data_IF_071046068378
#
_entry.id   IF_071046068378
#
_cell.length_a   1.000
_cell.length_b   1.000
_cell.length_c   1.000
_cell.angle_alpha   90.00
_cell.angle_beta   90.00
_cell.angle_gamma   90.00
#
_symmetry.space_group_name_H-M   'P 1'
#
loop_
_entity.id
_entity.type
_entity.pdbx_description
1 polymer ?
#
# COMPACT_ATOMS: atom_id res chain seq x y z
N UNK A 1 -14.04 -2.64 -1.41
CA UNK A 1 -13.59 -3.93 -1.27
C UNK A 1 -14.31 -5.23 -2.05
N UNK A 2 -13.46 -6.07 -2.15
CA UNK A 2 -14.01 -7.78 -2.55
C UNK A 2 -14.37 -8.35 -1.58
N UNK A 3 -15.43 -8.78 -1.83
CA UNK A 3 -15.86 -9.95 -0.33
C UNK A 3 -14.83 -11.23 -0.79
N UNK A 4 -14.17 -11.67 0.97
CA UNK A 4 -13.25 -12.85 0.91
C UNK A 4 -14.31 -13.82 1.40
N UNK A 5 -15.16 -14.75 0.82
CA UNK A 5 -15.53 -15.72 1.38
C UNK A 5 -14.26 -16.92 2.02
N UNK A 6 -15.04 -16.85 3.23
CA UNK A 6 -13.76 -17.80 4.53
C UNK A 6 -13.21 -18.89 3.60
N UNK A 7 -13.45 -19.67 3.11
CA UNK A 7 -13.32 -21.16 2.71
C UNK A 7 -11.85 -20.31 1.27
N UNK A 8 -12.01 -19.14 0.99
CA UNK A 8 -11.35 -19.25 -0.20
C UNK A 8 -9.51 -18.50 0.55
N UNK A 9 -9.72 -17.59 1.54
CA UNK A 9 -9.04 -17.45 2.32
C UNK A 9 -7.83 -18.33 2.24
N UNK A 10 -7.50 -19.57 2.50
CA UNK A 10 -6.15 -19.94 2.41
C UNK A 10 -5.68 -20.16 0.71
N UNK A 11 -6.58 -20.38 -0.04
CA UNK A 11 -6.18 -20.45 -1.51
C UNK A 11 -5.55 -18.91 -1.75
N UNK A 12 -5.90 -17.85 -1.09
CA UNK A 12 -5.55 -16.30 -1.49
C UNK A 12 -4.61 -16.09 -0.47
N UNK A 13 -4.19 -16.43 0.63
CA UNK A 13 -3.08 -16.16 1.52
C UNK A 13 -1.90 -17.17 0.97
N UNK A 14 -2.41 -18.06 0.60
CA UNK A 14 -1.57 -19.01 -0.26
C UNK A 14 -0.73 -18.24 -1.77
N UNK A 15 -1.80 -17.43 -2.57
CA UNK A 15 -1.28 -16.86 -3.72
C UNK A 15 -0.09 -15.37 -3.12
N UNK A 16 -1.15 -14.50 -2.50
CA UNK A 16 -0.48 -13.55 -1.97
C UNK A 16 1.40 -13.61 -1.37
N UNK A 17 0.86 -14.19 -0.37
CA UNK A 17 1.92 -14.61 1.10
C UNK A 17 2.91 -15.67 0.67
N UNK A 18 2.45 -16.52 -0.04
CA UNK A 18 3.04 -17.54 -0.76
C UNK A 18 3.84 -17.31 -2.03
N UNK A 19 3.02 -17.30 -2.86
CA UNK A 19 3.78 -17.48 -4.47
C UNK A 19 4.35 -16.30 -5.05
N UNK A 20 3.09 -15.19 -4.83
CA UNK A 20 3.97 -13.32 -5.19
C UNK A 20 4.37 -13.44 -4.32
N UNK A 21 4.86 -13.54 -2.91
CA UNK A 21 5.80 -12.74 -2.27
C UNK A 21 7.42 -13.44 -2.34
N UNK A 22 7.20 -14.64 -2.64
CA UNK A 22 8.47 -15.40 -3.20
C UNK A 22 8.94 -15.24 -4.50
N UNK A 23 7.92 -14.94 -5.31
CA UNK A 23 8.60 -14.24 -6.65
C UNK A 23 9.43 -13.08 -6.76
N UNK A 24 8.61 -11.94 -5.95
CA UNK A 24 9.40 -10.86 -5.65
C UNK A 24 10.53 -10.72 -5.06
N UNK A 25 10.55 -11.62 -3.94
CA UNK A 25 12.17 -11.82 -3.36
C UNK A 25 13.14 -12.61 -4.76
N UNK A 26 12.26 -13.70 -4.98
CA UNK A 26 13.48 -14.56 -6.02
C UNK A 26 14.26 -12.98 -7.42
N UNK A 27 13.21 -12.09 -7.65
CA UNK A 27 13.64 -10.86 -8.39
C UNK A 27 14.61 -10.13 -7.61
N UNK A 28 14.65 -9.82 -6.16
CA UNK A 28 15.77 -8.85 -5.53
C UNK A 28 16.63 -9.95 -5.80
N UNK A 29 16.78 -10.92 -5.05
CA UNK A 29 17.90 -11.91 -5.25
C UNK A 29 18.46 -11.57 -6.17
N UNK A 30 18.04 -11.99 -7.58
CA UNK A 30 18.69 -11.95 -8.64
C UNK A 30 19.14 -10.83 -9.17
N UNK A 31 19.14 -9.38 -8.28
CA UNK A 31 19.81 -8.37 -8.14
C UNK A 31 20.86 -8.27 -7.34
N UNK A 32 21.28 -9.14 -6.56
CA UNK A 32 22.27 -9.20 -5.44
C UNK A 32 21.60 -8.65 -3.83
N UNK A 33 20.37 -7.97 -3.80
CA UNK A 33 19.32 -7.23 -2.94
C UNK A 33 19.13 -8.52 -2.07
N UNK A 34 19.55 -8.44 -0.52
CA UNK A 34 19.37 -8.81 0.51
C UNK A 34 17.75 -8.90 0.79
N UNK A 35 16.47 -10.25 0.87
CA UNK A 35 15.22 -9.44 1.17
C UNK A 35 14.94 -10.82 1.98
N UNK A 36 14.00 -10.57 2.42
CA UNK A 36 12.85 -11.37 3.33
C UNK A 36 11.58 -11.00 3.14
N UNK A 37 10.61 -11.84 3.47
CA UNK A 37 9.10 -12.17 2.75
C UNK A 37 8.51 -12.52 4.09
N UNK A 38 7.60 -11.45 4.23
CA UNK A 38 6.69 -11.22 5.36
C UNK A 38 5.12 -11.39 5.26
N UNK A 39 4.18 -11.41 5.47
CA UNK A 39 3.18 -10.83 5.78
C UNK A 39 2.51 -10.18 6.98
N UNK A 40 1.51 -9.51 7.38
CA UNK A 40 1.19 -8.31 8.67
C UNK A 40 0.94 -9.16 9.70
N UNK A 41 0.83 -10.29 9.80
CA UNK A 41 1.02 -10.62 11.17
C UNK A 41 2.33 -10.71 12.09
N UNK A 42 3.52 -10.86 10.95
CA UNK A 42 4.71 -11.18 11.21
C UNK A 42 5.20 -10.63 12.02
N UNK A 43 5.89 -10.38 13.11
CA UNK A 43 6.76 -10.10 14.46
C UNK A 43 5.18 -8.98 15.09
N UNK A 44 4.12 -9.08 14.82
CA UNK A 44 2.99 -8.80 15.82
C UNK A 44 3.16 -6.79 14.55
N UNK A 45 3.34 -6.61 13.06
CA UNK A 45 3.65 -5.41 12.99
C UNK A 45 2.65 -4.64 12.63
N UNK A 46 1.49 -5.31 12.33
CA UNK A 46 -0.13 -4.77 11.86
C UNK A 46 -0.99 -5.36 13.05
N UNK A 47 -1.79 -5.14 13.43
CA UNK A 47 -3.40 -5.65 14.13
C UNK A 47 -4.07 -5.64 13.31
N UNK A 48 -4.63 -6.68 12.69
CA UNK A 48 -6.14 -7.29 12.14
C UNK A 48 -7.06 -7.27 12.50
N UNK A 49 -8.10 -6.60 12.39
CA UNK A 49 -9.72 -7.24 12.91
C UNK A 49 -10.26 -7.38 11.72
N UNK A 50 -11.51 -8.20 11.89
CA UNK A 50 -12.15 -8.56 10.67
C UNK A 50 -12.94 -7.04 10.52
N UNK A 51 -13.40 -6.41 9.14
CA UNK A 51 -13.76 -5.43 8.50
C UNK A 51 -15.55 -5.27 9.14
N UNK A 52 -15.31 -6.35 8.49
CA UNK A 52 -17.31 -6.43 8.09
C UNK A 52 -17.93 -7.69 7.92
N UNK A 53 -18.46 -8.60 8.65
CA UNK A 53 -18.90 -9.60 8.57
C UNK A 53 -19.71 -10.52 7.05
N UNK A 54 -20.23 -9.15 6.53
CA UNK A 54 -21.06 -9.41 5.07
C UNK A 54 -19.77 -8.73 4.16
N UNK A 55 -18.49 -8.98 4.30
CA UNK A 55 -17.38 -9.04 3.21
C UNK A 55 -16.75 -10.43 3.57
N UNK A 56 -16.80 -11.44 4.67
CA UNK A 56 -16.51 -12.36 4.90
C UNK A 56 -14.84 -12.04 5.73
N UNK A 57 -13.85 -12.78 5.21
CA UNK A 57 -12.52 -12.65 5.71
C UNK A 57 -11.80 -11.57 4.93
N UNK A 58 -12.38 -10.52 4.88
CA UNK A 58 -11.93 -9.04 4.99
C UNK A 58 -11.30 -8.44 5.96
N UNK A 59 -10.57 -8.18 6.24
CA UNK A 59 -9.65 -7.69 7.34
C UNK A 59 -9.31 -5.86 7.41
N UNK A 60 -9.13 -5.08 8.83
CA UNK A 60 -8.83 -3.66 8.76
C UNK A 60 -7.95 -4.03 9.53
N UNK A 61 -6.99 -3.02 8.84
CA UNK A 61 -5.70 -3.07 9.28
C UNK A 61 -4.82 -1.75 10.11
N UNK A 62 -4.41 -2.05 10.93
CA UNK A 62 -3.82 -0.42 12.30
C UNK A 62 -2.62 -1.04 12.55
N UNK A 63 -1.47 0.00 12.64
CA UNK A 63 0.52 -0.22 13.22
C UNK A 63 -0.24 -0.77 14.44
N UNK A 64 1.03 -1.97 14.32
CA UNK A 64 1.38 -2.66 15.58
C UNK A 64 3.08 -2.58 15.86
N UNK A 65 3.39 -3.67 15.67
CA UNK A 65 5.06 -3.00 17.02
C UNK A 65 5.80 -3.23 15.44
N UNK A 66 6.52 -2.43 14.90
CA UNK A 66 7.33 -2.31 13.79
C UNK A 66 8.75 -2.20 14.26
N UNK A 67 9.31 -3.00 15.92
CA UNK A 67 10.79 -3.22 15.77
C UNK A 67 11.79 -4.68 15.37
N UNK A 68 10.58 -5.92 15.01
CA UNK A 68 11.27 -6.55 14.17
C UNK A 68 11.25 -6.14 12.83
N UNK A 69 10.77 -5.33 12.27
CA UNK A 69 11.02 -5.02 10.94
C UNK A 69 11.98 -3.50 10.68
N UNK A 70 11.62 -3.02 12.22
CA UNK A 70 13.32 -2.14 11.73
C UNK A 70 14.58 -2.43 12.47
N UNK A 71 14.56 -3.81 12.75
CA UNK A 71 15.43 -4.45 13.09
C UNK A 71 15.90 -5.21 11.62
N UNK A 72 15.65 -5.78 11.12
CA UNK A 72 15.73 -5.70 9.42
C UNK A 72 15.93 -5.07 8.62
N UNK A 73 15.48 -3.99 8.24
CA UNK A 73 15.78 -3.13 7.87
C UNK A 73 16.92 -2.18 8.20
N UNK A 74 17.77 -2.49 9.23
CA UNK A 74 18.66 -1.97 9.85
C UNK A 74 19.87 -3.27 9.61
N UNK A 75 19.74 -4.18 10.06
CA UNK A 75 20.48 -5.72 9.34
C UNK A 75 20.87 -5.35 7.43
N UNK A 76 19.80 -4.73 7.05
CA UNK A 76 20.21 -4.13 5.41
C UNK A 76 19.34 -5.13 4.12
N UNK A 77 18.48 -5.56 5.28
CA UNK A 77 17.17 -6.41 4.57
C UNK A 77 16.42 -5.59 3.70
N UNK A 78 15.68 -5.68 2.96
CA UNK A 78 14.45 -5.65 1.71
C UNK A 78 13.60 -6.11 2.23
N UNK A 79 12.47 -5.74 3.13
CA UNK A 79 11.88 -6.76 3.42
C UNK A 79 9.98 -6.77 2.19
N UNK A 80 9.93 -8.17 1.85
CA UNK A 80 8.53 -7.75 0.85
C UNK A 80 7.19 -8.44 2.20
N UNK A 81 6.73 -7.59 2.12
CA UNK A 81 5.36 -7.82 3.05
C UNK A 81 4.28 -7.92 1.84
N UNK A 82 3.47 -9.22 2.24
CA UNK A 82 2.01 -9.40 1.78
C UNK A 82 0.99 -8.77 2.19
N UNK A 83 -0.34 -8.14 1.72
CA UNK A 83 -1.17 -7.76 2.85
C UNK A 83 -2.37 -8.74 3.16
N UNK A 84 -1.42 -9.97 3.77
CA UNK A 84 -2.33 -11.19 4.03
C UNK A 84 -1.88 -10.65 5.73
N UNK A 85 -3.36 -10.57 6.95
CA UNK A 85 -3.25 -10.75 8.32
C UNK A 85 -3.57 -11.30 8.92
N UNK A 86 -3.37 -11.64 10.18
CA UNK A 86 -4.07 -12.83 10.70
C UNK A 86 -4.78 -12.04 11.95
N UNK A 87 -5.64 -12.28 12.38
CA UNK A 87 -6.42 -11.73 13.87
C UNK A 87 -6.21 -12.26 15.36
N UNK A 88 -6.70 -11.81 15.96
CA UNK A 88 -6.11 -12.26 17.36
C UNK A 88 -6.49 -13.65 18.29
N UNK A 89 -7.71 -14.31 17.39
CA UNK A 89 -7.93 -15.80 17.12
C UNK A 89 -7.75 -16.57 16.25
N UNK A 90 -6.43 -15.77 15.68
CA UNK A 90 -6.11 -16.87 14.80
C UNK A 90 -6.41 -17.05 13.21
N UNK A 91 -7.56 -15.83 12.78
CA UNK A 91 -8.09 -16.14 11.75
C UNK A 91 -7.17 -14.90 10.53
N UNK A 92 -6.71 -15.77 9.35
CA UNK A 92 -6.38 -15.49 7.95
C UNK A 92 -7.60 -14.19 7.85
N UNK A 93 -6.87 -13.12 7.33
CA UNK A 93 -7.81 -11.95 6.39
C UNK A 93 -6.94 -11.34 5.27
N UNK A 94 -7.94 -11.36 4.46
CA UNK A 94 -7.26 -10.64 3.57
C UNK A 94 -7.63 -8.91 3.64
N UNK A 95 -6.43 -8.23 3.33
CA UNK A 95 -5.94 -6.37 3.76
C UNK A 95 -5.73 -5.83 2.04
N UNK A 96 -6.52 -4.71 2.21
CA UNK A 96 -6.09 -4.05 1.20
C UNK A 96 -4.86 -3.64 1.10
N UNK A 97 -4.12 -3.90 -0.09
CA UNK A 97 -2.93 -3.40 0.06
C UNK A 97 -2.23 -2.13 0.43
N UNK A 98 -3.42 -0.79 -0.56
CA UNK A 98 -3.34 0.30 0.30
C UNK A 98 -3.20 0.72 1.45
N UNK A 99 -4.48 0.38 1.87
CA UNK A 99 -4.50 0.14 3.79
C UNK A 99 -3.36 -0.46 4.50
N UNK A 100 -3.08 -1.70 3.98
CA UNK A 100 -1.76 -2.39 4.55
C UNK A 100 -0.28 -1.28 4.53
N UNK A 101 0.06 -0.95 3.09
CA UNK A 101 1.07 -0.06 3.17
C UNK A 101 0.89 0.99 4.18
N UNK A 102 -0.38 1.68 4.27
CA UNK A 102 -0.36 3.28 5.19
C UNK A 102 -0.14 2.81 6.63
N UNK A 103 -0.43 1.52 7.21
CA UNK A 103 -0.08 0.77 8.22
C UNK A 103 0.55 0.63 8.87
N UNK A 104 1.74 0.59 7.85
CA UNK A 104 3.31 0.05 7.78
C UNK A 104 4.11 1.41 7.73
N UNK A 105 3.51 2.36 7.14
CA UNK A 105 4.34 3.61 6.83
C UNK A 105 4.19 3.96 8.33
N UNK A 106 2.98 4.41 8.87
CA UNK A 106 2.70 4.77 9.96
C UNK A 106 3.78 4.51 11.51
N UNK A 107 3.37 2.86 11.44
CA UNK A 107 4.53 1.99 12.19
C UNK A 107 5.63 2.52 12.41
N UNK A 108 6.19 2.63 10.70
CA UNK A 108 8.19 2.90 10.90
C UNK A 108 8.22 4.33 11.16
N UNK A 109 7.18 5.40 10.97
CA UNK A 109 6.94 6.52 10.88
C UNK A 109 7.80 7.00 9.37
N UNK A 110 7.62 5.75 8.37
CA UNK A 110 8.37 6.10 7.13
C UNK A 110 7.47 6.68 5.79
N UNK A 111 8.11 7.59 4.72
CA UNK A 111 7.11 7.91 3.63
C UNK A 111 6.42 6.93 2.92
N UNK A 112 5.08 7.47 2.67
CA UNK A 112 5.00 5.99 1.46
C UNK A 112 5.00 6.35 -0.56
N UNK A 113 5.02 5.93 -0.94
CA UNK A 113 5.00 5.57 -1.92
C UNK A 113 3.73 4.36 -2.53
N UNK A 114 2.79 5.12 -3.13
CA UNK A 114 2.10 4.23 -3.85
C UNK A 114 1.93 4.16 -5.07
N UNK A 115 2.58 2.69 -5.62
CA UNK A 115 2.95 2.96 -7.49
C UNK A 115 1.24 2.13 -8.12
N UNK A 116 0.85 2.57 -8.90
CA UNK A 116 -0.22 2.66 -9.93
C UNK A 116 0.17 2.04 -11.34
N UNK A 117 -1.01 1.81 -11.68
CA UNK A 117 -0.79 1.28 -13.76
C UNK A 117 -0.62 3.22 -14.14
N UNK A 118 -1.19 3.92 -13.93
CA UNK A 118 -1.10 5.59 -14.43
C UNK A 118 0.15 6.52 -13.82
N UNK A 119 0.50 6.99 -14.08
CA UNK A 119 1.56 8.20 -13.95
C UNK A 119 1.09 8.99 -13.08
N UNK A 120 -0.13 9.22 -12.29
CA UNK A 120 -0.62 10.11 -11.43
C UNK A 120 -1.55 10.31 -11.41
N UNK A 121 -1.89 11.17 -10.75
CA UNK A 121 -3.66 12.24 -11.21
C UNK A 121 -3.71 13.03 -12.27
N UNK A 122 -4.47 12.75 -13.48
CA UNK A 122 -4.18 13.81 -14.26
C UNK A 122 -5.82 14.81 -14.51
N UNK A 123 -5.68 16.00 -15.17
CA UNK A 123 -6.81 16.75 -15.35
C UNK A 123 -7.74 16.17 -16.54
N UNK A 124 -8.77 17.64 -16.63
CA UNK A 124 -9.65 17.01 -18.02
C UNK A 124 -8.97 17.48 -18.89
N UNK A 125 -7.59 17.77 -19.40
CA UNK A 125 -6.76 17.89 -20.69
C UNK A 125 -6.09 16.59 -20.62
N UNK A 126 -5.96 15.60 -19.80
CA UNK A 126 -5.03 14.69 -19.51
C UNK A 126 -3.94 15.00 -19.36
N UNK A 127 -3.05 15.96 -18.64
CA UNK A 127 -2.23 16.52 -18.09
C UNK A 127 -1.87 16.15 -16.39
N UNK A 128 -0.56 15.72 -16.13
CA UNK A 128 -0.14 15.27 -14.69
C UNK A 128 -0.61 16.44 -13.95
N UNK A 129 -0.87 16.25 -13.12
CA UNK A 129 -1.31 17.47 -12.07
C UNK A 129 -0.35 17.05 -10.75
N UNK A 130 0.64 17.42 -10.69
CA UNK A 130 2.25 17.50 -9.77
C UNK A 130 1.50 17.11 -8.27
N UNK A 131 0.31 18.32 -7.71
CA UNK A 131 -0.14 18.29 -6.49
C UNK A 131 -1.24 18.25 -6.30
N UNK A 132 -1.94 17.80 -5.28
CA UNK A 132 -3.76 17.27 -5.30
C UNK A 132 -3.95 17.57 -3.77
N UNK A 133 -4.39 18.31 -3.02
CA UNK A 133 -5.07 18.61 -1.58
C UNK A 133 -6.65 18.06 -1.70
N UNK A 134 -7.11 17.87 -0.57
CA UNK A 134 -8.32 17.47 -0.25
C UNK A 134 -9.39 18.40 -1.08
N UNK A 135 -9.19 19.70 -1.20
CA UNK A 135 -10.17 20.37 -1.12
C UNK A 135 -9.88 20.26 -2.98
N UNK A 136 -8.78 19.82 -3.84
CA UNK A 136 -8.48 19.98 -5.43
C UNK A 136 -9.21 18.29 -5.44
N UNK A 137 -8.97 17.60 -5.09
CA UNK A 137 -9.54 16.36 -5.24
C UNK A 137 -11.24 16.39 -5.59
N UNK A 138 -11.70 16.49 -4.29
CA UNK A 138 -13.32 17.03 -4.05
C UNK A 138 -13.90 17.73 -5.37
N UNK A 139 -13.05 18.76 -5.81
CA UNK A 139 -13.42 19.49 -7.25
C UNK A 139 -13.40 18.71 -8.21
N UNK A 140 -12.22 17.70 -8.36
CA UNK A 140 -12.35 17.16 -9.63
C UNK A 140 -13.04 16.16 -9.88
N UNK A 141 -13.41 15.75 -8.50
CA UNK A 141 -14.36 14.23 -8.52
C UNK A 141 -15.93 15.22 -8.80
N UNK A 142 -16.47 16.19 -8.29
CA UNK A 142 -17.35 16.94 -8.45
C UNK A 142 -17.47 17.00 -10.37
N UNK A 143 -16.32 17.85 -10.78
CA UNK A 143 -16.46 18.31 -12.23
C UNK A 143 -16.65 16.81 -12.99
N UNK A 144 -16.00 15.52 -13.05
CA UNK A 144 -16.39 14.64 -13.50
C UNK A 144 -14.68 14.51 -13.86
N UNK A 145 -13.90 14.59 -13.35
CA UNK A 145 -12.93 14.83 -13.91
C UNK A 145 -12.29 13.58 -13.18
N UNK A 146 -11.74 13.60 -12.21
CA UNK A 146 -11.68 11.91 -11.14
C UNK A 146 -12.61 11.35 -11.13
N UNK A 147 -12.87 9.97 -12.01
CA UNK A 147 -14.16 9.32 -11.70
C UNK A 147 -13.82 7.68 -11.51
N UNK A 148 -14.22 6.65 -11.09
CA UNK A 148 -14.32 5.30 -10.95
C UNK A 148 -13.31 4.78 -10.33
N UNK A 149 -11.99 4.25 -10.79
CA UNK A 149 -10.78 3.36 -9.97
C UNK A 149 -9.68 4.51 -9.38
N UNK A 150 -9.67 5.68 -9.92
CA UNK A 150 -9.15 6.54 -10.21
C UNK A 150 -9.81 7.80 -8.47
N UNK A 151 -10.83 7.70 -8.21
CA UNK A 151 -11.76 8.30 -7.62
C UNK A 151 -11.27 7.41 -6.17
N UNK A 152 -11.63 5.98 -6.17
CA UNK A 152 -10.87 5.58 -5.01
C UNK A 152 -9.44 5.38 -4.97
N UNK A 153 -8.84 5.34 -5.89
CA UNK A 153 -7.31 5.56 -4.93
C UNK A 153 -6.52 7.24 -4.47
N UNK A 154 -7.63 8.29 -5.38
CA UNK A 154 -7.39 9.50 -5.04
C UNK A 154 -7.75 9.40 -3.11
N UNK A 155 -8.93 8.78 -3.15
CA UNK A 155 -9.71 9.18 -1.73
C UNK A 155 -8.69 7.98 -0.94
N UNK A 156 -8.07 6.97 -1.24
CA UNK A 156 -7.45 6.05 -0.05
C UNK A 156 -5.89 6.69 -0.15
N UNK A 157 -5.24 7.48 -1.14
CA UNK A 157 -4.09 8.39 -0.93
C UNK A 157 -4.10 9.53 0.13
N UNK A 158 -5.06 10.20 0.08
CA UNK A 158 -5.84 11.61 0.67
C UNK A 158 -6.07 10.54 2.25
N UNK A 159 -6.83 9.43 2.25
CA UNK A 159 -6.72 8.99 3.70
C UNK A 159 -5.32 8.78 4.20
N UNK A 160 -4.56 7.53 3.50
CA UNK A 160 -3.18 7.62 3.85
C UNK A 160 -2.22 8.82 4.13
N UNK A 161 -2.13 9.98 3.42
CA UNK A 161 -1.61 11.37 3.99
C UNK A 161 -2.25 11.96 5.23
N UNK A 162 -3.58 11.94 5.13
CA UNK A 162 -4.09 12.22 6.47
C UNK A 162 -3.88 11.56 8.10
N UNK A 163 -3.54 9.89 7.78
CA UNK A 163 -3.06 9.08 8.81
C UNK A 163 -1.79 9.98 8.92
N UNK A 164 -0.68 9.61 8.49
CA UNK A 164 0.41 9.74 8.50
C UNK A 164 0.71 11.31 8.86
N UNK A 165 -0.09 12.47 8.87
CA UNK A 165 0.32 13.90 8.60
C UNK A 165 1.33 13.99 8.00
N UNK A 166 1.73 13.47 6.42
CA UNK A 166 2.63 14.00 5.81
C UNK A 166 2.06 13.66 4.32
N UNK A 167 2.18 14.67 3.08
CA UNK A 167 2.00 14.23 1.63
C UNK A 167 2.44 13.15 1.24
N UNK A 168 1.99 12.27 0.70
CA UNK A 168 2.14 11.03 0.15
C UNK A 168 2.54 10.71 -1.33
N UNK A 169 3.51 9.97 -2.11
CA UNK A 169 3.19 10.48 -3.51
C UNK A 169 2.49 8.88 -4.09
N UNK A 170 1.97 9.35 -5.58
CA UNK A 170 1.46 8.50 -5.88
C UNK A 170 2.03 8.28 -7.48
N UNK A 171 2.64 7.27 -8.00
CA UNK A 171 3.40 7.22 -9.25
C UNK A 171 3.52 5.80 -10.20
N UNK A 172 3.45 5.78 -11.12
CA UNK A 172 3.49 4.18 -11.92
C UNK A 172 4.55 3.57 -11.62
N UNK A 173 4.10 2.03 -11.58
CA UNK A 173 4.87 1.19 -11.40
C UNK A 173 5.80 0.75 -13.29
N UNK A 174 5.41 0.88 -14.30
CA UNK A 174 5.85 0.93 -15.82
C UNK A 174 6.71 1.52 -16.14
N UNK A 175 7.19 3.05 -14.78
CA UNK A 175 8.53 3.48 -15.24
C UNK A 175 9.53 3.49 -14.40
N UNK A 176 9.89 2.38 -13.80
CA UNK A 176 10.91 2.37 -12.73
C UNK A 176 11.61 3.01 -12.46
N UNK A 177 12.78 3.70 -13.89
CA UNK A 177 13.71 4.54 -13.88
C UNK A 177 13.13 5.79 -13.21
N UNK A 178 11.99 6.28 -13.09
CA UNK A 178 11.04 7.60 -12.41
C UNK A 178 11.24 6.90 -10.88
N UNK A 179 11.49 5.94 -10.45
CA UNK A 179 11.51 5.76 -9.13
C UNK A 179 13.03 6.61 -8.29
N UNK A 180 13.94 6.12 -8.91
CA UNK A 180 15.30 6.51 -8.63
C UNK A 180 15.26 8.06 -8.47
N UNK A 181 14.68 8.93 -9.28
CA UNK A 181 14.09 10.68 -9.21
C UNK A 181 13.63 10.78 -7.93
N UNK A 182 11.87 10.23 -7.47
CA UNK A 182 11.28 10.21 -6.80
C UNK A 182 12.10 10.26 -5.60
N UNK A 183 12.73 8.78 -5.15
CA UNK A 183 13.60 8.77 -3.61
C UNK A 183 14.70 9.46 -3.85
N UNK A 184 14.86 10.40 -4.52
CA UNK A 184 15.71 11.56 -4.54
C UNK A 184 14.83 12.92 -4.12
N UNK A 185 13.81 12.86 -4.40
CA UNK A 185 13.01 13.98 -3.50
C UNK A 185 12.35 15.09 -4.92
N UNK A 186 12.75 14.42 -6.10
CA UNK A 186 12.59 14.61 -7.43
C UNK A 186 10.55 14.79 -7.59
N UNK A 187 9.80 15.53 -8.54
CA UNK A 187 8.66 16.14 -9.26
C UNK A 187 8.98 14.68 -10.07
N UNK A 188 7.76 13.48 -9.63
CA UNK A 188 7.71 12.25 -10.09
C UNK A 188 6.33 11.80 -9.83
N UNK A 189 5.26 11.71 -10.64
CA UNK A 189 4.02 11.64 -10.56
C UNK A 189 2.89 12.69 -9.92
N UNK A 190 2.42 12.48 -8.40
CA UNK A 190 1.29 13.30 -8.16
C UNK A 190 1.58 13.42 -6.81
N UNK A 191 1.81 14.36 -6.05
CA UNK A 191 2.40 14.51 -5.01
C UNK A 191 0.80 14.74 -4.30
N UNK A 192 -0.12 14.20 -2.96
CA UNK A 192 -1.29 14.28 -2.28
C UNK A 192 -0.99 14.41 -0.96
N UNK A 193 -1.99 15.70 -0.55
CA UNK A 193 -2.18 16.31 0.98
C UNK A 193 -3.11 16.54 1.25
N UNK A 194 -3.34 15.85 2.77
CA UNK A 194 -4.90 15.44 3.45
C UNK A 194 -4.55 17.56 4.02
#
# INVERSE_FOLDING_TARGET
LRVTPFEQIPIIAGALAGTANKQMMAKAIQHGIKTIGLCLADGGLCNVTQLDPDLGAVGDCKPGDASLLQGLLDAGLLPVISSIGITAEGQLMNVNADQAATAIAEALGADLVMLSDVSGILDGKGQLIAEVTQEMADELIAKGVITGGMEVKVKAALHAAASLGRPISVASWRYPELLSKLLAGGDVGTRISA
#
